data_IF_652917758090
#
_entry.id   IF_652917758090
#
_cell.length_a   1.000
_cell.length_b   1.000
_cell.length_c   1.000
_cell.angle_alpha   90.00
_cell.angle_beta   90.00
_cell.angle_gamma   90.00
#
_symmetry.space_group_name_H-M   'P 1'
#
loop_
_entity.id
_entity.type
_entity.pdbx_description
1 polymer ?
#
# COMPACT_ATOMS: atom_id res chain seq x y z
N UNK A 1 60.36 -0.04 31.26
CA UNK A 1 60.07 -0.04 29.66
C UNK A 1 60.90 1.48 29.13
N UNK A 2 62.68 0.74 28.07
CA UNK A 2 63.10 2.35 27.70
C UNK A 2 62.07 2.69 26.19
N UNK A 3 61.70 3.36 26.33
CA UNK A 3 61.54 4.54 25.18
C UNK A 3 62.43 4.40 23.94
N UNK A 4 62.19 3.42 22.74
CA UNK A 4 63.33 3.57 21.87
C UNK A 4 62.78 4.70 21.14
N UNK A 5 63.25 5.61 20.43
CA UNK A 5 63.53 6.79 19.94
C UNK A 5 62.73 5.93 18.68
N UNK A 6 61.61 6.47 18.02
CA UNK A 6 60.82 6.00 16.48
C UNK A 6 61.47 7.16 15.99
N UNK A 7 62.51 6.55 14.75
CA UNK A 7 62.79 7.67 13.67
C UNK A 7 62.38 7.05 12.45
N UNK A 8 61.63 8.73 12.12
CA UNK A 8 60.38 9.06 10.98
C UNK A 8 62.11 9.24 9.87
N UNK A 9 62.12 8.57 8.99
CA UNK A 9 63.55 8.92 7.91
C UNK A 9 62.59 8.44 6.42
N UNK A 10 62.53 10.10 5.92
CA UNK A 10 62.08 10.60 4.34
C UNK A 10 63.20 10.45 4.02
N UNK A 11 63.73 9.24 3.61
CA UNK A 11 64.79 8.97 2.28
C UNK A 11 64.76 9.25 1.49
N UNK A 12 65.30 10.47 0.34
CA UNK A 12 65.32 10.51 -1.24
C UNK A 12 65.99 9.57 -1.59
N UNK A 13 65.62 8.27 -2.39
CA UNK A 13 66.65 7.17 -2.93
C UNK A 13 66.20 7.50 -4.54
N UNK A 14 67.36 7.76 -5.57
CA UNK A 14 67.39 8.62 -6.60
C UNK A 14 68.04 7.35 -7.11
N UNK A 15 66.62 6.56 -7.97
CA UNK A 15 66.21 5.48 -9.28
C UNK A 15 64.69 4.69 -8.88
N UNK A 16 63.74 5.33 -9.98
CA UNK A 16 62.31 4.89 -9.46
C UNK A 16 61.76 5.22 -8.27
N UNK A 17 61.27 7.15 -8.65
CA UNK A 17 61.06 7.67 -7.66
C UNK A 17 58.90 6.96 -7.43
N UNK A 18 58.79 6.45 -6.65
CA UNK A 18 57.56 6.60 -6.05
C UNK A 18 58.00 6.42 -4.39
N UNK A 19 56.83 7.77 -3.68
CA UNK A 19 56.56 8.28 -2.61
C UNK A 19 56.08 7.45 -1.64
N UNK A 20 57.37 6.55 -1.54
CA UNK A 20 57.43 5.64 -0.25
C UNK A 20 57.50 6.29 1.03
N UNK A 21 56.05 6.02 1.85
CA UNK A 21 56.91 6.82 3.07
C UNK A 21 56.83 5.30 4.09
N UNK A 22 57.97 5.63 4.65
CA UNK A 22 58.99 3.96 5.43
C UNK A 22 58.52 4.60 7.22
N UNK A 23 57.86 3.66 7.51
CA UNK A 23 58.02 4.02 9.32
C UNK A 23 58.37 2.72 10.06
N UNK A 24 59.56 2.96 10.52
CA UNK A 24 60.14 1.93 11.22
C UNK A 24 60.48 2.38 12.92
N UNK A 25 60.62 0.97 13.30
CA UNK A 25 60.88 0.88 15.05
C UNK A 25 59.87 0.72 15.41
N UNK A 26 58.19 0.33 14.69
CA UNK A 26 57.19 0.14 15.81
C UNK A 26 56.94 -0.67 16.59
N UNK A 27 56.86 -0.47 17.79
CA UNK A 27 56.40 -1.73 18.81
C UNK A 27 55.16 -1.83 18.99
N UNK A 28 54.36 -2.61 18.11
CA UNK A 28 52.97 -2.98 18.03
C UNK A 28 52.77 -4.66 19.44
N UNK A 29 51.78 -4.20 20.36
CA UNK A 29 51.41 -5.56 21.00
C UNK A 29 50.38 -6.01 20.57
N UNK A 30 50.33 -7.41 20.12
CA UNK A 30 49.20 -8.07 19.92
C UNK A 30 48.66 -7.87 18.37
N UNK A 31 49.22 -7.07 17.60
CA UNK A 31 48.55 -7.19 15.97
C UNK A 31 48.38 -6.02 15.75
N UNK A 32 48.45 -5.07 16.66
CA UNK A 32 47.58 -3.95 16.68
C UNK A 32 48.60 -2.23 16.07
N UNK A 33 48.57 -1.95 14.86
CA UNK A 33 49.94 -1.08 14.58
C UNK A 33 48.72 0.16 14.65
N UNK A 34 49.06 1.28 15.50
CA UNK A 34 48.13 2.68 15.15
C UNK A 34 47.84 2.79 14.30
N UNK A 35 46.86 3.60 13.90
CA UNK A 35 46.79 4.04 12.95
C UNK A 35 46.76 3.60 11.45
N UNK A 36 46.85 2.55 11.31
CA UNK A 36 46.83 1.85 10.53
C UNK A 36 45.69 2.07 9.35
N UNK A 37 44.64 2.25 10.05
CA UNK A 37 42.96 2.52 9.75
C UNK A 37 42.74 3.57 8.43
N UNK A 38 44.22 4.31 8.48
CA UNK A 38 44.11 5.41 7.81
C UNK A 38 45.30 5.75 6.35
N UNK A 39 45.63 4.71 5.98
CA UNK A 39 46.34 4.57 4.87
C UNK A 39 46.05 3.33 3.67
N UNK A 40 45.11 3.68 2.73
CA UNK A 40 44.77 3.17 1.99
C UNK A 40 45.58 2.15 0.97
N UNK A 41 46.78 1.62 1.07
CA UNK A 41 47.48 1.35 0.45
C UNK A 41 49.05 1.15 1.58
N UNK A 42 48.90 -0.14 2.00
CA UNK A 42 50.46 -0.76 3.16
C UNK A 42 50.60 -1.82 2.73
N UNK A 43 52.08 -2.27 3.00
CA UNK A 43 52.45 -3.46 3.15
C UNK A 43 53.27 -3.37 5.05
N UNK A 44 52.91 -4.69 5.29
CA UNK A 44 54.29 -4.73 6.48
C UNK A 44 55.30 -5.62 6.25
N UNK A 45 56.54 -5.38 6.15
CA UNK A 45 57.94 -5.80 5.34
C UNK A 45 58.09 -6.10 6.54
N UNK A 46 58.69 -7.59 7.92
CA UNK A 46 59.19 -7.78 8.85
C UNK A 46 58.97 -6.52 10.14
N UNK A 47 59.61 -5.80 10.24
CA UNK A 47 59.51 -4.33 11.47
C UNK A 47 58.59 -3.40 10.84
N UNK A 48 58.15 -3.28 9.52
CA UNK A 48 58.72 -2.11 9.11
C UNK A 48 56.85 -2.25 8.07
N UNK A 49 56.47 -0.89 8.48
CA UNK A 49 55.36 -0.42 7.51
C UNK A 49 55.76 0.64 6.32
N UNK A 50 55.26 0.09 4.95
CA UNK A 50 55.87 0.95 4.07
C UNK A 50 54.12 0.94 3.40
N UNK A 51 53.99 2.47 3.05
CA UNK A 51 52.77 3.30 2.70
C UNK A 51 52.91 3.80 1.18
N UNK A 52 52.33 3.30 0.42
CA UNK A 52 52.76 3.45 -0.86
C UNK A 52 51.36 4.63 -1.39
N UNK A 53 51.69 5.69 -2.56
CA UNK A 53 50.67 6.22 -2.82
C UNK A 53 50.07 6.05 -4.13
N UNK A 54 50.65 4.82 -4.95
CA UNK A 54 50.31 4.63 -6.38
C UNK A 54 50.75 3.28 -6.57
N UNK A 55 49.52 2.38 -7.71
CA UNK A 55 49.47 0.99 -7.71
C UNK A 55 51.12 0.92 -8.26
N UNK A 56 51.73 0.08 -7.40
CA UNK A 56 53.12 -0.64 -7.74
C UNK A 56 52.53 -1.74 -8.60
N UNK A 57 52.76 -2.67 -9.25
CA UNK A 57 52.21 -4.00 -9.59
C UNK A 57 52.95 -5.51 -8.83
N UNK A 58 52.80 -4.88 -7.55
CA UNK A 58 52.75 -6.03 -6.09
C UNK A 58 51.56 -6.12 -5.16
N UNK A 59 51.29 -7.16 -4.73
CA UNK A 59 50.25 -7.36 -3.47
C UNK A 59 50.48 -6.54 -2.54
N UNK A 60 49.31 -5.55 -2.42
CA UNK A 60 49.15 -4.73 -1.20
C UNK A 60 47.91 -5.51 -0.39
N UNK A 61 48.36 -5.37 1.05
CA UNK A 61 47.35 -6.16 1.89
C UNK A 61 46.42 -5.46 2.45
N UNK A 62 46.47 -4.05 2.60
CA UNK A 62 45.66 -3.39 2.72
C UNK A 62 44.54 -2.10 1.99
N UNK A 63 43.30 -2.51 2.24
CA UNK A 63 42.07 -1.64 2.17
C UNK A 63 41.85 -1.47 3.59
N UNK A 64 40.92 -0.16 3.99
CA UNK A 64 40.60 -0.15 5.57
C UNK A 64 39.48 0.11 5.18
N UNK A 65 38.80 -0.71 6.51
CA UNK A 65 36.95 -0.67 6.60
C UNK A 65 35.95 -0.06 7.23
N UNK A 66 37.48 0.26 8.95
CA UNK A 66 36.98 1.43 10.02
C UNK A 66 37.45 2.69 9.91
N UNK A 67 36.53 3.98 10.37
CA UNK A 67 37.00 5.16 10.48
C UNK A 67 37.12 5.52 12.05
N UNK A 68 37.23 4.26 13.05
CA UNK A 68 37.34 4.61 13.77
C UNK A 68 38.93 3.92 14.15
N UNK A 69 39.79 3.59 13.63
CA UNK A 69 40.80 2.41 13.90
C UNK A 69 40.51 1.32 14.86
N UNK A 70 39.62 1.16 14.69
CA UNK A 70 39.29 -0.29 15.59
C UNK A 70 39.16 -1.26 14.67
N UNK A 71 39.13 -2.70 14.46
CA UNK A 71 39.11 -3.62 13.60
C UNK A 71 37.09 -4.19 14.21
N UNK A 72 37.10 -3.48 15.05
CA UNK A 72 35.85 -3.60 15.93
C UNK A 72 34.82 -3.17 15.73
N UNK A 73 34.79 -2.14 14.55
CA UNK A 73 33.79 -1.49 13.81
C UNK A 73 32.71 -2.42 12.74
N UNK A 74 32.96 -3.42 12.52
CA UNK A 74 32.45 -4.17 12.07
C UNK A 74 31.07 -4.93 12.46
N UNK A 75 30.56 -4.76 12.35
CA UNK A 75 28.58 -5.52 12.98
C UNK A 75 28.61 -6.74 11.57
N UNK A 76 27.87 -7.85 12.12
CA UNK A 76 27.60 -9.18 11.55
C UNK A 76 26.08 -9.02 10.91
N UNK A 77 25.93 -8.86 9.40
CA UNK A 77 24.70 -8.90 9.33
C UNK A 77 24.09 -10.05 9.24
N UNK A 78 22.78 -10.30 10.31
CA UNK A 78 21.53 -11.15 10.53
C UNK A 78 21.07 -11.91 10.20
N UNK A 79 20.76 -11.40 8.07
CA UNK A 79 19.95 -12.12 7.11
C UNK A 79 20.96 -13.00 6.53
N UNK A 80 22.50 -12.55 5.96
CA UNK A 80 23.62 -13.06 5.43
C UNK A 80 24.30 -13.28 6.35
N UNK A 81 24.76 -13.28 7.55
CA UNK A 81 25.86 -13.64 8.19
C UNK A 81 27.45 -13.10 8.12
N UNK A 82 27.92 -12.17 6.83
CA UNK A 82 28.74 -11.65 6.12
C UNK A 82 28.67 -10.37 7.34
N UNK A 83 30.70 -10.17 7.80
CA UNK A 83 30.63 -8.61 8.29
C UNK A 83 30.73 -7.15 7.51
N UNK A 84 30.14 -6.35 7.41
CA UNK A 84 29.80 -4.95 7.11
C UNK A 84 30.29 -4.12 7.86
N UNK A 85 30.67 -2.95 7.23
CA UNK A 85 31.32 -1.47 8.42
C UNK A 85 29.80 -1.02 8.67
N UNK A 86 29.97 -0.13 10.10
CA UNK A 86 28.74 0.67 10.62
C UNK A 86 27.90 1.01 9.37
N UNK A 87 28.64 1.87 8.93
CA UNK A 87 27.86 2.93 7.81
C UNK A 87 27.00 2.04 6.79
N UNK A 88 27.37 1.00 6.57
CA UNK A 88 26.77 0.15 5.43
C UNK A 88 25.65 -1.20 5.86
N UNK A 89 25.06 -0.73 7.03
CA UNK A 89 24.09 -1.48 8.14
C UNK A 89 22.93 -0.56 8.43
N UNK A 90 21.78 -1.16 8.25
CA UNK A 90 20.94 -0.42 9.11
C UNK A 90 19.75 -1.27 9.71
N UNK A 91 19.38 -0.53 11.14
CA UNK A 91 18.52 -0.96 11.73
C UNK A 91 17.55 -1.47 11.11
N UNK A 92 16.92 -2.53 11.89
CA UNK A 92 15.05 -3.31 10.84
C UNK A 92 14.61 -3.60 12.45
N UNK A 93 14.42 -3.19 13.10
CA UNK A 93 13.38 -3.65 14.51
C UNK A 93 15.01 -3.66 15.81
N UNK A 94 14.93 -5.01 16.07
CA UNK A 94 15.89 -5.28 16.73
C UNK A 94 17.44 -5.76 15.76
N UNK A 95 17.34 -5.56 14.78
CA UNK A 95 18.06 -6.58 14.36
C UNK A 95 18.82 -5.50 12.93
N UNK A 96 20.11 -5.87 13.01
CA UNK A 96 21.10 -5.54 12.09
C UNK A 96 21.13 -6.14 10.54
N UNK A 97 20.88 -4.90 9.58
CA UNK A 97 21.11 -5.57 8.13
C UNK A 97 21.62 -4.98 7.05
N UNK A 98 22.79 -5.52 6.52
CA UNK A 98 23.48 -4.72 5.04
C UNK A 98 22.54 -4.40 4.50
N UNK A 99 22.92 -3.28 4.10
CA UNK A 99 22.16 -2.19 2.91
C UNK A 99 21.84 -3.51 1.62
N UNK A 100 22.59 -4.18 0.67
CA UNK A 100 22.72 -4.64 -0.08
C UNK A 100 21.23 -6.13 0.20
N UNK A 101 21.28 -6.63 1.84
CA UNK A 101 19.87 -6.90 2.44
C UNK A 101 18.53 -6.62 1.87
N UNK A 102 19.02 -5.26 2.56
CA UNK A 102 17.70 -4.33 2.94
C UNK A 102 16.91 -4.02 0.69
N UNK A 103 17.86 -3.84 -0.03
CA UNK A 103 17.56 -3.75 -0.78
C UNK A 103 17.09 -4.86 -1.97
N UNK A 104 17.37 -6.10 -1.73
CA UNK A 104 16.91 -7.24 -1.80
C UNK A 104 15.67 -8.07 -1.76
N UNK A 105 15.62 -7.61 0.05
CA UNK A 105 14.17 -8.53 0.79
C UNK A 105 13.81 -7.65 1.68
N UNK A 106 13.73 -5.96 1.69
CA UNK A 106 12.84 -5.62 1.96
C UNK A 106 12.66 -4.67 1.37
N UNK A 107 11.19 -3.73 1.59
CA UNK A 107 10.53 -2.55 1.48
C UNK A 107 10.38 -1.57 2.28
N UNK A 108 10.30 -0.35 1.96
CA UNK A 108 10.20 0.66 2.65
C UNK A 108 9.06 1.06 2.93
N UNK A 109 8.18 0.83 3.61
CA UNK A 109 6.56 1.33 4.01
C UNK A 109 6.51 2.83 4.08
N UNK A 110 5.86 3.45 3.12
CA UNK A 110 5.90 5.00 2.52
C UNK A 110 4.89 5.81 3.95
N UNK A 111 3.78 4.89 4.64
CA UNK A 111 2.94 5.35 5.95
C UNK A 111 3.95 5.57 6.99
N UNK A 112 4.49 4.15 7.82
CA UNK A 112 5.25 3.72 9.02
C UNK A 112 6.87 4.26 9.02
N UNK A 113 7.11 4.65 7.58
CA UNK A 113 8.76 4.68 6.92
C UNK A 113 9.43 3.93 8.10
N UNK A 114 9.04 2.99 8.09
CA UNK A 114 10.19 1.08 9.06
C UNK A 114 10.35 0.44 7.99
N UNK A 115 11.25 -0.71 7.55
CA UNK A 115 11.74 -1.18 6.73
C UNK A 115 10.93 -2.43 6.91
N UNK A 116 10.43 -3.32 6.27
CA UNK A 116 9.43 -4.53 6.18
C UNK A 116 9.89 -5.68 5.20
N UNK A 117 9.83 -6.98 5.65
CA UNK A 117 9.74 -8.04 4.64
C UNK A 117 9.25 -7.40 3.23
N UNK A 118 9.82 -7.79 1.89
CA UNK A 118 9.77 -7.55 0.55
C UNK A 118 7.77 -8.42 0.33
N UNK A 119 7.83 -9.62 0.92
CA UNK A 119 6.82 -10.11 1.11
C UNK A 119 5.77 -9.58 1.71
N UNK A 120 5.81 -8.89 2.46
CA UNK A 120 5.08 -8.36 3.49
C UNK A 120 4.22 -6.66 2.69
N UNK A 121 4.98 -6.76 1.31
CA UNK A 121 4.73 -5.41 0.58
C UNK A 121 2.96 -4.99 -0.29
N UNK A 122 2.37 -4.67 0.70
CA UNK A 122 0.81 -4.54 -0.67
C UNK A 122 1.51 -2.69 -1.36
N UNK A 123 0.97 -2.82 -2.49
CA UNK A 123 0.81 -1.71 -3.04
C UNK A 123 -0.18 -1.25 -3.28
N UNK A 124 -0.49 0.04 -2.90
CA UNK A 124 -1.75 1.02 -2.90
C UNK A 124 -1.79 1.81 -4.14
N UNK A 125 -2.90 1.77 -4.68
CA UNK A 125 -3.12 2.80 -6.04
C UNK A 125 -3.53 4.07 -5.44
N UNK A 126 -2.79 4.80 -5.97
CA UNK A 126 -3.23 6.75 -5.71
C UNK A 126 -3.45 7.14 -6.74
N UNK A 127 -4.96 7.62 -6.85
CA UNK A 127 -5.03 8.32 -8.60
C UNK A 127 -4.76 9.57 -8.92
N UNK A 128 -4.09 10.45 -7.77
CA UNK A 128 -3.61 11.15 -8.71
C UNK A 128 -2.78 11.04 -10.30
N UNK A 129 -2.84 11.89 -10.69
CA UNK A 129 -2.05 12.11 -12.12
C UNK A 129 -0.66 11.65 -12.03
N UNK A 130 0.05 11.29 -11.46
CA UNK A 130 1.35 11.04 -11.57
C UNK A 130 1.66 9.55 -11.07
N UNK A 131 0.61 8.81 -10.69
CA UNK A 131 0.64 7.17 -11.03
C UNK A 131 2.43 6.83 -9.60
N UNK A 132 2.01 7.71 -8.86
CA UNK A 132 2.92 7.24 -8.18
C UNK A 132 2.17 5.42 -7.25
N UNK A 133 2.87 4.49 -6.88
CA UNK A 133 2.75 3.42 -6.19
C UNK A 133 2.83 3.91 -5.21
N UNK A 134 2.64 3.70 -3.91
CA UNK A 134 2.61 3.93 -2.38
C UNK A 134 3.02 2.38 -2.05
N UNK A 135 3.92 2.04 -1.24
CA UNK A 135 3.80 0.86 -0.67
C UNK A 135 3.45 0.71 0.79
N UNK A 136 2.98 -0.19 0.64
CA UNK A 136 2.72 0.06 2.90
C UNK A 136 2.70 -1.37 3.28
N UNK A 137 2.95 -1.75 4.58
CA UNK A 137 2.85 -3.47 4.96
C UNK A 137 1.66 -3.77 5.45
N UNK A 138 1.19 -4.70 5.65
CA UNK A 138 0.21 -5.39 6.15
C UNK A 138 -0.47 -4.59 7.06
N UNK A 139 0.05 -4.10 8.57
CA UNK A 139 -0.21 -2.91 9.43
C UNK A 139 -0.93 -2.05 9.00
N UNK A 140 -0.37 -1.38 8.13
CA UNK A 140 -0.39 -0.02 7.62
C UNK A 140 -1.52 -0.04 6.23
N UNK A 141 -1.63 -1.56 6.08
CA UNK A 141 -2.82 -1.42 4.64
C UNK A 141 -4.80 -0.97 5.23
N UNK A 142 -4.86 -1.76 6.96
CA UNK A 142 -6.17 -1.47 7.28
C UNK A 142 -6.76 0.03 7.65
N UNK A 143 -5.68 0.90 7.29
CA UNK A 143 -6.19 2.22 7.12
C UNK A 143 -6.48 2.74 5.66
N UNK A 144 -6.86 1.87 4.53
CA UNK A 144 -6.91 1.85 3.41
C UNK A 144 -8.40 1.00 2.98
N UNK A 145 -9.31 1.66 2.36
CA UNK A 145 -10.36 0.92 1.69
C UNK A 145 -10.37 0.24 0.70
N UNK A 146 -10.69 -0.73 0.63
CA UNK A 146 -10.51 -1.82 -0.80
C UNK A 146 -12.03 -1.36 -1.77
N UNK A 147 -12.00 -1.17 -2.95
CA UNK A 147 -12.63 -0.47 -3.85
C UNK A 147 -13.70 -1.87 -4.20
N UNK A 148 -15.11 -2.32 -4.38
CA UNK A 148 -15.85 -3.39 -4.37
C UNK A 148 -15.81 -3.83 -5.45
N UNK A 149 -15.51 -2.47 -6.71
CA UNK A 149 -15.60 -2.88 -7.90
C UNK A 149 -14.12 -3.27 -8.64
N UNK A 150 -13.03 -2.58 -8.63
CA UNK A 150 -11.45 -2.96 -8.70
C UNK A 150 -10.65 -3.69 -7.86
N UNK A 151 -11.13 -3.78 -6.88
CA UNK A 151 -10.21 -4.70 -5.55
C UNK A 151 -8.98 -4.24 -4.89
N UNK A 152 -8.81 -2.99 -5.73
CA UNK A 152 -8.02 -1.87 -5.42
C UNK A 152 -8.00 -1.28 -3.88
N UNK A 153 -6.90 -1.16 -3.40
CA UNK A 153 -6.92 -0.35 -1.88
C UNK A 153 -6.76 1.01 -2.28
N UNK A 154 -7.52 2.03 -1.94
CA UNK A 154 -7.96 3.97 -1.51
C UNK A 154 -7.38 4.25 -0.32
N UNK A 155 -6.98 5.52 -0.34
CA UNK A 155 -6.89 6.27 1.05
C UNK A 155 -8.33 6.78 1.02
N UNK A 156 -9.10 7.22 2.56
CA UNK A 156 -10.63 7.53 2.47
C UNK A 156 -11.04 8.66 1.66
N UNK A 157 -9.96 9.54 1.28
CA UNK A 157 -10.37 10.59 -0.12
C UNK A 157 -10.68 10.31 -1.77
N UNK A 158 -10.85 8.81 -1.93
CA UNK A 158 -10.58 8.73 -3.23
C UNK A 158 -11.54 7.58 -3.25
N UNK A 159 -12.14 7.05 -1.76
CA UNK A 159 -13.52 6.09 -2.00
C UNK A 159 -14.84 6.98 -1.76
N UNK A 160 -15.92 6.56 -2.36
CA UNK A 160 -17.36 6.88 -1.94
C UNK A 160 -17.77 5.68 -1.95
N UNK A 161 -18.99 6.08 -0.83
CA UNK A 161 -20.05 5.04 -0.69
C UNK A 161 -20.95 5.50 -1.75
N UNK A 162 -21.46 3.90 -1.84
CA UNK A 162 -22.65 3.63 -3.52
C UNK A 162 -23.60 3.01 -2.55
N UNK A 163 -24.72 3.71 -2.54
CA UNK A 163 -26.15 2.84 -1.73
C UNK A 163 -25.91 2.72 -0.33
N UNK A 164 -24.81 3.54 0.36
CA UNK A 164 -25.07 3.61 1.71
C UNK A 164 -24.24 1.93 2.18
N UNK A 165 -23.82 1.21 1.38
CA UNK A 165 -23.33 -0.29 1.44
C UNK A 165 -21.97 -0.52 1.08
N UNK A 166 -21.43 -0.26 -0.44
CA UNK A 166 -20.25 -0.36 -0.77
C UNK A 166 -19.96 0.81 -1.33
N UNK A 167 -18.40 0.46 -1.12
CA UNK A 167 -17.27 1.45 -0.53
C UNK A 167 -16.76 1.61 -2.31
N UNK A 168 -16.48 2.24 -3.50
CA UNK A 168 -16.16 2.00 -4.59
C UNK A 168 -15.44 3.13 -5.01
N UNK A 169 -13.95 2.84 -5.58
CA UNK A 169 -13.32 4.32 -5.89
C UNK A 169 -14.19 5.43 -6.41
N UNK A 170 -13.20 6.49 -6.54
CA UNK A 170 -13.98 7.71 -7.23
C UNK A 170 -14.68 7.39 -8.75
N UNK A 171 -13.49 7.29 -9.24
CA UNK A 171 -13.19 7.02 -10.84
C UNK A 171 -14.66 5.62 -11.59
N UNK A 172 -14.52 4.41 -10.29
CA UNK A 172 -15.44 3.45 -10.51
C UNK A 172 -16.79 4.01 -10.58
N UNK A 173 -16.58 4.96 -9.61
CA UNK A 173 -18.41 5.69 -9.43
C UNK A 173 -18.55 6.45 -10.45
N UNK A 174 -17.79 7.07 -11.07
CA UNK A 174 -17.65 7.92 -11.99
C UNK A 174 -18.29 7.23 -13.68
N UNK A 175 -18.04 6.38 -13.40
CA UNK A 175 -18.40 5.21 -14.64
C UNK A 175 -19.54 4.04 -14.56
N UNK A 176 -20.03 3.52 -13.42
CA UNK A 176 -20.98 2.90 -12.94
C UNK A 176 -21.84 3.48 -11.97
N UNK A 177 -21.61 4.48 -11.42
CA UNK A 177 -22.45 4.88 -10.43
C UNK A 177 -23.14 6.27 -10.98
N UNK A 178 -24.05 6.95 -10.39
CA UNK A 178 -24.60 8.00 -10.59
C UNK A 178 -24.76 9.38 -9.12
N UNK A 179 -24.51 10.28 -9.31
CA UNK A 179 -23.97 11.35 -8.36
C UNK A 179 -25.64 11.70 -8.27
N UNK A 180 -26.79 11.73 -7.35
CA UNK A 180 -28.17 12.30 -6.96
C UNK A 180 -28.06 14.09 -6.89
N UNK A 181 -28.32 14.70 -7.52
CA UNK A 181 -28.34 16.21 -7.42
C UNK A 181 -28.56 16.84 -6.61
N UNK A 182 -30.12 16.00 -5.69
CA UNK A 182 -30.52 16.65 -4.54
C UNK A 182 -29.99 16.16 -3.33
N UNK A 183 -29.01 14.91 -3.08
CA UNK A 183 -28.37 14.59 -1.76
C UNK A 183 -27.05 14.84 -1.95
N UNK A 184 -26.04 14.70 -2.94
CA UNK A 184 -24.44 14.90 -3.37
C UNK A 184 -24.28 13.64 -3.17
N UNK A 185 -24.87 12.63 -2.90
CA UNK A 185 -24.31 11.02 -2.76
C UNK A 185 -24.59 9.98 -4.16
N UNK A 186 -23.86 9.35 -4.61
CA UNK A 186 -23.64 8.48 -4.99
C UNK A 186 -24.74 7.02 -5.53
N UNK A 187 -25.68 6.87 -6.31
CA UNK A 187 -26.15 5.63 -6.20
C UNK A 187 -25.54 4.85 -7.70
N UNK A 188 -26.23 3.22 -7.53
CA UNK A 188 -26.14 2.52 -8.50
C UNK A 188 -26.72 2.51 -9.52
N UNK A 189 -28.20 3.39 -9.39
CA UNK A 189 -29.46 3.68 -9.99
C UNK A 189 -29.72 5.07 -9.47
N UNK A 190 -30.24 5.91 -10.44
CA UNK A 190 -31.26 7.19 -10.46
C UNK A 190 -31.73 7.35 -11.22
N UNK A 191 -33.26 8.30 -11.24
CA UNK A 191 -34.15 8.27 -12.01
C UNK A 191 -33.93 9.92 -13.00
N UNK A 192 -33.76 10.03 -13.86
CA UNK A 192 -33.25 11.74 -14.61
C UNK A 192 -35.06 12.09 -14.38
N UNK A 193 -35.07 13.32 -13.56
CA UNK A 193 -36.06 14.45 -13.55
C UNK A 193 -35.51 16.11 -13.85
N UNK A 194 -35.95 16.19 -15.15
CA UNK A 194 -35.39 17.60 -15.52
C UNK A 194 -34.19 17.46 -15.98
N UNK A 195 -33.43 16.54 -16.45
CA UNK A 195 -32.04 16.78 -17.01
C UNK A 195 -30.89 16.33 -15.25
N UNK A 196 -31.33 16.01 -14.33
CA UNK A 196 -30.95 15.99 -12.65
C UNK A 196 -31.30 14.23 -12.34
N UNK A 197 -30.02 13.89 -11.97
CA UNK A 197 -30.29 12.41 -11.79
C UNK A 197 -30.44 12.08 -9.82
N UNK A 198 -31.52 11.89 -9.91
CA UNK A 198 -32.61 12.01 -8.48
C UNK A 198 -32.07 10.04 -8.20
N UNK A 199 -31.88 10.08 -6.63
CA UNK A 199 -31.78 8.88 -6.06
C UNK A 199 -33.44 8.42 -5.97
N UNK A 200 -33.50 7.27 -5.58
CA UNK A 200 -34.86 6.72 -5.07
C UNK A 200 -35.67 7.24 -3.86
N UNK A 201 -34.91 7.75 -3.33
CA UNK A 201 -34.89 8.04 -1.77
C UNK A 201 -35.63 9.76 -1.36
N UNK A 202 -34.51 10.69 -2.44
CA UNK A 202 -35.05 11.67 -2.68
C UNK A 202 -36.18 12.09 -4.23
N UNK A 203 -36.71 10.93 -4.82
CA UNK A 203 -37.82 11.13 -5.26
C UNK A 203 -38.74 10.59 -5.08
N UNK A 204 -38.97 9.82 -3.35
CA UNK A 204 -39.94 9.93 -2.69
C UNK A 204 -40.62 11.92 -2.58
N UNK A 205 -40.28 12.78 -2.44
CA UNK A 205 -39.85 13.87 -2.40
C UNK A 205 -40.73 14.83 -3.73
N UNK A 206 -40.60 14.02 -5.12
CA UNK A 206 -41.44 13.96 -6.38
C UNK A 206 -42.93 13.30 -6.52
N UNK A 207 -44.13 14.04 -7.39
CA UNK A 207 -45.09 13.65 -7.56
C UNK A 207 -45.14 13.50 -9.50
N UNK A 208 -45.81 12.39 -9.53
CA UNK A 208 -45.89 11.95 -10.93
C UNK A 208 -46.90 12.72 -11.27
N UNK A 209 -47.08 13.40 -12.39
CA UNK A 209 -48.42 14.24 -12.93
C UNK A 209 -48.82 13.39 -14.06
N UNK A 210 -50.32 12.90 -13.87
CA UNK A 210 -51.13 12.12 -14.27
C UNK A 210 -51.27 12.56 -16.41
N UNK A 211 -50.69 13.76 -16.48
CA UNK A 211 -51.24 14.09 -18.04
C UNK A 211 -50.00 13.86 -18.81
N UNK A 212 -48.66 13.83 -18.06
CA UNK A 212 -47.30 14.09 -18.86
C UNK A 212 -46.29 13.18 -18.31
N UNK A 213 -46.87 12.55 -17.24
CA UNK A 213 -45.87 11.55 -16.47
C UNK A 213 -44.62 11.84 -16.15
N UNK A 214 -44.43 12.91 -16.10
CA UNK A 214 -43.31 13.78 -15.62
C UNK A 214 -43.13 13.81 -14.00
N UNK A 215 -42.08 13.96 -13.55
CA UNK A 215 -41.90 14.01 -11.79
C UNK A 215 -41.70 15.81 -11.48
N UNK A 216 -42.46 15.80 -10.62
CA UNK A 216 -42.59 17.49 -9.96
C UNK A 216 -42.21 17.00 -8.81
N UNK A 217 -41.81 18.50 -7.69
CA UNK A 217 -41.77 18.60 -6.59
C UNK A 217 -43.23 19.00 -6.32
N UNK A 218 -43.32 18.78 -5.00
CA UNK A 218 -44.75 19.22 -4.30
C UNK A 218 -44.99 20.61 -5.02
N UNK A 219 -43.97 21.55 -4.80
CA UNK A 219 -44.50 23.25 -5.19
C UNK A 219 -45.23 23.15 -6.78
N UNK A 220 -44.43 22.29 -7.73
CA UNK A 220 -45.26 22.41 -9.01
C UNK A 220 -46.45 21.69 -9.43
N UNK A 221 -46.96 20.97 -8.32
CA UNK A 221 -48.26 20.21 -8.50
C UNK A 221 -49.45 20.41 -8.18
N UNK A 222 -50.68 20.75 -8.28
CA UNK A 222 -51.85 21.51 -8.73
C UNK A 222 -52.77 20.00 -8.02
N UNK A 223 -53.28 20.09 -6.83
CA UNK A 223 -54.20 18.64 -6.29
C UNK A 223 -55.76 19.57 -7.14
N UNK A 224 -56.29 17.95 -7.89
CA UNK A 224 -57.59 18.10 -8.48
C UNK A 224 -58.44 16.55 -8.41
N UNK A 225 -59.16 16.64 -7.48
CA UNK A 225 -60.19 15.28 -7.03
C UNK A 225 -59.12 14.14 -7.37
N UNK A 226 -58.13 14.17 -6.65
CA UNK A 226 -57.18 13.10 -5.69
C UNK A 226 -56.21 12.33 -7.05
N UNK A 227 -56.12 13.88 -7.95
CA UNK A 227 -55.20 13.26 -9.16
C UNK A 227 -54.14 14.27 -8.87
N UNK A 228 -52.53 14.33 -9.07
CA UNK A 228 -51.47 15.33 -9.03
C UNK A 228 -51.10 15.80 -10.75
N UNK A 229 -51.75 16.99 -10.66
CA UNK A 229 -51.47 17.58 -12.28
C UNK A 229 -50.76 18.83 -11.96
N UNK A 230 -49.19 18.43 -12.96
CA UNK A 230 -48.32 20.02 -12.82
C UNK A 230 -49.22 21.16 -12.92
N UNK A 231 -48.17 22.14 -12.56
CA UNK A 231 -48.83 23.63 -13.12
C UNK A 231 -49.00 23.73 -14.41
N UNK A 232 -48.03 23.14 -15.22
CA UNK A 232 -47.89 23.55 -16.92
C UNK A 232 -49.51 22.59 -17.17
N UNK A 233 -50.01 21.55 -16.61
CA UNK A 233 -50.98 20.55 -17.31
C UNK A 233 -52.21 20.96 -16.69
N UNK A 234 -52.23 22.10 -16.08
CA UNK A 234 -53.41 22.83 -15.09
C UNK A 234 -54.17 23.18 -16.11
N UNK A 235 -55.29 23.42 -16.08
CA UNK A 235 -55.93 23.59 -16.96
C UNK A 235 -56.35 23.18 -18.32
N UNK A 236 -55.34 21.61 -18.62
CA UNK A 236 -55.94 20.69 -19.69
C UNK A 236 -56.93 20.03 -19.68
N UNK A 237 -57.80 19.57 -20.49
CA UNK A 237 -59.30 18.79 -19.94
C UNK A 237 -59.04 17.33 -19.71
N UNK A 238 -58.31 17.27 -20.08
CA UNK A 238 -58.26 15.29 -19.87
C UNK A 238 -56.61 14.48 -18.82
N UNK A 239 -56.30 13.94 -17.96
CA UNK A 239 -55.53 13.11 -17.40
C UNK A 239 -55.72 11.81 -18.95
N UNK A 240 -54.96 11.64 -19.15
CA UNK A 240 -54.57 10.60 -20.09
C UNK A 240 -54.90 9.47 -18.73
N UNK A 241 -56.05 8.69 -18.94
CA UNK A 241 -56.38 8.14 -17.78
C UNK A 241 -55.86 6.32 -17.90
N UNK A 242 -54.24 6.89 -17.46
CA UNK A 242 -53.94 5.27 -16.78
C UNK A 242 -54.87 4.48 -16.00
N UNK A 243 -55.06 3.45 -17.16
CA UNK A 243 -55.89 2.60 -16.50
C UNK A 243 -55.32 2.27 -15.10
N UNK A 244 -55.77 2.55 -13.93
CA UNK A 244 -55.45 2.05 -12.51
C UNK A 244 -55.17 0.70 -12.54
N UNK A 245 -53.85 0.61 -12.63
CA UNK A 245 -53.33 -0.99 -11.91
C UNK A 245 -53.96 -1.26 -11.18
N UNK A 246 -54.94 -1.45 -10.72
CA UNK A 246 -55.41 -2.04 -9.56
C UNK A 246 -54.64 -3.46 -9.55
N UNK A 247 -54.05 -3.05 -7.97
CA UNK A 247 -52.76 -3.64 -7.58
C UNK A 247 -53.57 -4.76 -6.41
N UNK A 248 -54.93 -4.80 -6.75
CA UNK A 248 -55.18 -6.13 -5.99
C UNK A 248 -55.04 -7.17 -6.81
N UNK A 249 -55.35 -7.23 -7.91
CA UNK A 249 -54.46 -8.88 -8.92
C UNK A 249 -52.98 -9.09 -8.79
N UNK A 250 -52.65 -9.85 -8.07
CA UNK A 250 -51.54 -10.30 -8.20
C UNK A 250 -50.70 -11.00 -9.36
N UNK A 251 -51.65 -11.51 -10.12
CA UNK A 251 -51.44 -12.25 -11.61
C UNK A 251 -50.76 -11.11 -12.49
N UNK A 252 -51.14 -9.96 -12.69
CA UNK A 252 -50.85 -8.81 -14.09
C UNK A 252 -48.75 -8.01 -13.74
N UNK A 253 -48.39 -8.96 -12.36
CA UNK A 253 -46.91 -8.16 -12.35
C UNK A 253 -46.11 -8.65 -13.48
N UNK A 254 -46.26 -7.65 -14.32
CA UNK A 254 -44.87 -7.81 -15.75
C UNK A 254 -43.76 -7.74 -15.06
N UNK A 255 -42.81 -8.89 -15.09
CA UNK A 255 -41.11 -8.33 -14.93
C UNK A 255 -41.02 -7.49 -15.95
N UNK A 256 -40.90 -5.85 -15.80
CA UNK A 256 -39.97 -5.12 -16.44
C UNK A 256 -38.90 -5.61 -16.52
N UNK A 257 -38.49 -6.79 -16.43
CA UNK A 257 -36.65 -6.91 -16.61
C UNK A 257 -36.65 -8.16 -17.73
N UNK A 258 -35.98 -7.87 -18.59
CA UNK A 258 -35.00 -8.69 -19.28
C UNK A 258 -33.85 -9.70 -18.47
N UNK A 259 -34.51 -10.60 -18.02
CA UNK A 259 -34.14 -11.57 -17.56
C UNK A 259 -34.98 -13.21 -17.89
N UNK A 260 -34.01 -13.64 -18.76
CA UNK A 260 -34.79 -14.96 -19.58
C UNK A 260 -35.24 -15.69 -17.94
N UNK A 261 -35.99 -17.00 -18.56
CA UNK A 261 -36.06 -18.04 -17.35
C UNK A 261 -34.84 -18.45 -17.37
N UNK A 262 -33.81 -18.81 -18.43
CA UNK A 262 -32.43 -19.47 -18.07
C UNK A 262 -31.69 -19.23 -17.58
N UNK A 263 -31.69 -17.25 -17.27
CA UNK A 263 -30.34 -16.68 -16.43
C UNK A 263 -30.92 -16.80 -14.69
N UNK A 264 -32.11 -17.09 -14.74
CA UNK A 264 -32.22 -17.28 -13.16
C UNK A 264 -32.20 -18.66 -12.28
N UNK A 265 -32.14 -19.78 -13.66
CA UNK A 265 -31.40 -21.58 -13.51
C UNK A 265 -30.18 -21.76 -13.42
N UNK A 266 -29.01 -20.53 -13.70
CA UNK A 266 -28.05 -20.84 -14.44
C UNK A 266 -27.30 -20.04 -12.88
N UNK A 267 -28.07 -19.15 -12.75
CA UNK A 267 -27.46 -18.10 -11.13
C UNK A 267 -27.87 -19.04 -9.80
N UNK A 268 -28.70 -19.83 -10.04
CA UNK A 268 -29.19 -20.61 -8.83
C UNK A 268 -27.97 -21.97 -8.72
N UNK A 269 -27.74 -22.54 -10.15
CA UNK A 269 -26.39 -23.03 -10.33
C UNK A 269 -25.40 -23.15 -9.47
N UNK A 270 -24.99 -21.95 -10.41
CA UNK A 270 -23.77 -21.63 -9.15
C UNK A 270 -23.78 -21.22 -7.97
N UNK A 271 -24.87 -20.31 -7.23
CA UNK A 271 -25.42 -19.97 -6.05
C UNK A 271 -25.10 -21.74 -4.87
N UNK A 272 -25.52 -22.52 -5.45
CA UNK A 272 -25.31 -24.10 -4.90
C UNK A 272 -24.49 -24.88 -5.33
N UNK A 273 -23.34 -24.35 -6.05
CA UNK A 273 -21.96 -25.05 -6.02
C UNK A 273 -21.03 -24.49 -5.64
N UNK A 274 -20.80 -23.13 -4.80
CA UNK A 274 -20.57 -22.73 -3.98
C UNK A 274 -20.89 -23.31 -2.27
N UNK A 275 -21.97 -23.65 -2.03
CA UNK A 275 -22.11 -23.98 -0.80
C UNK A 275 -21.79 -25.87 -0.39
N UNK A 276 -21.50 -26.14 -1.83
CA UNK A 276 -20.88 -27.46 -1.80
C UNK A 276 -19.33 -27.92 -1.26
N UNK A 277 -19.03 -26.93 -0.96
CA UNK A 277 -17.29 -26.83 -0.88
C UNK A 277 -17.01 -26.93 0.63
N UNK A 278 -18.03 -26.31 1.88
CA UNK A 278 -17.77 -25.83 3.30
C UNK A 278 -17.53 -26.95 4.18
N UNK A 279 -18.04 -28.15 3.86
CA UNK A 279 -17.60 -28.76 5.46
C UNK A 279 -16.66 -30.33 5.01
N UNK A 280 -15.46 -29.68 5.33
CA UNK A 280 -14.47 -30.67 5.58
C UNK A 280 -14.28 -30.72 7.09
N UNK A 281 -14.80 -31.02 8.03
CA UNK A 281 -14.45 -30.94 9.51
C UNK A 281 -13.25 -32.23 9.75
N UNK A 282 -12.18 -31.56 9.40
CA UNK A 282 -11.06 -32.07 10.24
C UNK A 282 -11.06 -31.77 11.82
N UNK A 283 -11.10 -33.24 12.13
CA UNK A 283 -10.81 -32.61 13.84
C UNK A 283 -9.71 -32.66 14.66
N UNK A 284 -9.87 -31.39 15.50
CA UNK A 284 -9.19 -30.89 16.16
C UNK A 284 -9.62 -31.03 17.30
N UNK A 285 -8.71 -31.58 18.20
CA UNK A 285 -9.20 -31.85 19.41
C UNK A 285 -8.63 -30.88 20.48
N UNK A 286 -9.68 -30.05 21.31
CA UNK A 286 -9.36 -29.12 22.34
C UNK A 286 -8.31 -29.56 23.67
N UNK A 287 -7.05 -29.31 23.44
CA UNK A 287 -6.33 -28.98 25.07
C UNK A 287 -6.38 -28.06 25.99
N UNK A 288 -6.97 -28.44 26.65
CA UNK A 288 -7.43 -27.33 27.87
C UNK A 288 -6.27 -27.67 28.67
N UNK A 289 -5.66 -26.59 28.99
CA UNK A 289 -4.33 -26.00 29.96
C UNK A 289 -5.45 -25.23 30.81
N UNK A 290 -5.31 -25.88 32.50
CA UNK A 290 -5.75 -25.84 33.53
C UNK A 290 -4.37 -25.51 33.94
N UNK A 291 -3.73 -23.95 34.27
CA UNK A 291 -2.88 -23.50 35.43
C UNK A 291 -3.45 -23.54 36.64
N UNK A 292 -2.90 -24.10 37.57
CA UNK A 292 -2.76 -24.50 39.14
C UNK A 292 -2.65 -23.05 39.21
N UNK A 293 -3.78 -22.36 40.70
CA UNK A 293 -3.19 -21.43 41.68
C UNK A 293 -2.68 -22.10 42.82
N UNK A 294 -1.50 -22.43 43.32
CA UNK A 294 -0.78 -22.67 44.56
C UNK A 294 0.01 -21.28 45.35
N UNK A 295 -0.53 -21.36 46.49
CA UNK A 295 -0.05 -20.08 47.86
C UNK A 295 1.29 -20.02 48.01
#
# INVERSE_FOLDING_TARGET
>A
YDVNESSIYLGKNRMTDYDILRVSGLCFTDGEVPYMDTFYRYRIVKDRLDISHRDCNGSYDGTLDSTDGHIDGRCYCEYCEDSYNENEMVTVGDNLICEGCIDNNFFHCDRCAEYHPSDDCIMVTTHREHRQNTYVCDTCIETYYQCAECDDHFNENEIVSVDDTDSVCTKCAEQDATLCEDCDKWYSEATEVDGKAVCNDCLEEYLICCKCDGYFTIYDIVESANEHVCTKCAGLEDCKGQDRFDLDDPSEIRPNTKFSALDIEENLKEMYSSYRGAFDYGTMRPTWCISEVSA
#
